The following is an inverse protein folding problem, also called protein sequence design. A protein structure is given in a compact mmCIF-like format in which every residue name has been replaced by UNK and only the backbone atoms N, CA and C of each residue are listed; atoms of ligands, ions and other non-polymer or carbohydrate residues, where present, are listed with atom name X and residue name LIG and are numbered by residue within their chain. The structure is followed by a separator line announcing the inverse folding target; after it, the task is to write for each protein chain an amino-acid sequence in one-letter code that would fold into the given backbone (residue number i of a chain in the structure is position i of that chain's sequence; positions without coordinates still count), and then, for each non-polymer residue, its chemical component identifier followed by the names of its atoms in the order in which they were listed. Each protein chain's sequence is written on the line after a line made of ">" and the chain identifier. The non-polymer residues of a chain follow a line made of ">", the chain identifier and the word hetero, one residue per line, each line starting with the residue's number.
data_IF_419701514394
#
_entry.id   IF_419701514394
#
_cell.length_a   1.000
_cell.length_b   1.000
_cell.length_c   1.000
_cell.angle_alpha   90.00
_cell.angle_beta   90.00
_cell.angle_gamma   90.00
#
_symmetry.space_group_name_H-M   'P 1'
#
loop_
_entity.id
_entity.type
_entity.pdbx_description
1 polymer ?
#
# COMPACT_ATOMS: atom_id res chain seq x y z
N UNK A 1 10.38 -9.97 -44.03
CA UNK A 1 10.84 -8.91 -42.85
C UNK A 1 10.83 -8.19 -42.28
N UNK A 2 11.18 -8.02 -40.77
CA UNK A 2 10.46 -7.62 -40.16
C UNK A 2 10.75 -5.94 -40.04
N UNK A 3 9.51 -5.04 -40.00
CA UNK A 3 9.78 -3.47 -40.00
C UNK A 3 10.51 -2.92 -39.14
N UNK A 4 10.46 -3.47 -37.91
CA UNK A 4 11.12 -3.09 -36.87
C UNK A 4 12.15 -3.42 -36.10
N UNK A 5 13.51 -2.76 -36.14
CA UNK A 5 14.49 -3.38 -35.75
C UNK A 5 15.24 -3.27 -34.16
N UNK A 6 15.93 -3.90 -33.78
CA UNK A 6 16.85 -3.49 -32.51
C UNK A 6 15.73 -4.25 -31.46
N UNK A 7 14.93 -5.09 -31.43
CA UNK A 7 13.83 -5.76 -31.06
C UNK A 7 12.22 -4.26 -30.85
N UNK A 8 12.10 -3.65 -31.56
CA UNK A 8 10.86 -2.52 -31.70
C UNK A 8 9.80 -3.43 -31.69
N UNK A 9 8.81 -2.87 -31.32
CA UNK A 9 7.20 -3.78 -31.49
C UNK A 9 6.70 -3.34 -32.46
N UNK A 10 6.61 -4.09 -33.31
CA UNK A 10 5.36 -3.22 -35.20
C UNK A 10 3.94 -3.72 -34.04
N UNK A 11 3.30 -2.63 -34.45
CA UNK A 11 1.72 -2.02 -34.39
C UNK A 11 0.99 -1.62 -35.68
N UNK A 12 -0.05 -2.15 -35.87
CA UNK A 12 -0.03 -1.78 -37.26
C UNK A 12 -1.35 -0.06 -37.09
N UNK A 13 -0.70 0.70 -38.02
CA UNK A 13 -1.58 1.82 -38.09
C UNK A 13 -2.10 2.24 -39.31
N UNK A 14 -3.67 2.36 -39.65
CA UNK A 14 -4.10 2.06 -41.05
C UNK A 14 -3.92 0.70 -42.22
N UNK A 15 -4.49 0.70 -43.01
CA UNK A 15 -4.36 -0.55 -43.76
C UNK A 15 -3.04 -0.85 -44.43
N UNK A 16 -2.52 0.10 -44.57
CA UNK A 16 -1.32 -0.47 -45.84
C UNK A 16 -0.01 0.23 -44.25
N UNK A 17 -0.03 0.51 -43.29
CA UNK A 17 0.83 1.06 -42.34
C UNK A 17 0.94 0.89 -41.25
N UNK A 18 2.22 0.81 -40.44
CA UNK A 18 2.95 0.34 -39.26
C UNK A 18 3.33 1.64 -38.76
N UNK A 19 3.20 1.28 -36.99
CA UNK A 19 4.14 2.19 -36.46
C UNK A 19 5.47 1.67 -35.71
N UNK A 20 6.55 1.26 -35.56
CA UNK A 20 7.39 1.29 -34.45
C UNK A 20 7.54 1.60 -33.26
N UNK A 21 6.90 0.73 -32.21
CA UNK A 21 7.34 1.00 -30.73
C UNK A 21 8.54 0.37 -30.09
N UNK A 22 9.58 1.63 -30.00
CA UNK A 22 11.47 1.18 -30.09
C UNK A 22 11.25 0.62 -28.80
N UNK A 23 12.04 0.22 -28.42
CA UNK A 23 12.85 -0.22 -27.24
C UNK A 23 13.61 1.18 -26.79
N UNK A 24 13.96 0.96 -25.37
CA UNK A 24 14.93 1.94 -24.49
C UNK A 24 16.47 2.07 -25.59
N UNK A 25 16.71 3.16 -25.39
CA UNK A 25 18.31 3.28 -26.26
C UNK A 25 18.02 3.15 -28.06
N UNK A 26 16.71 3.30 -28.23
CA UNK A 26 16.56 3.10 -30.07
C UNK A 26 15.25 4.28 -30.45
N UNK A 27 15.26 4.69 -31.75
CA UNK A 27 14.48 5.50 -31.62
C UNK A 27 14.39 5.66 -34.15
N UNK A 28 13.39 6.87 -34.08
CA UNK A 28 12.96 6.41 -35.74
C UNK A 28 11.95 5.71 -36.16
N UNK A 29 11.55 5.77 -37.19
CA UNK A 29 10.02 4.90 -37.94
C UNK A 29 10.49 3.52 -37.60
N UNK A 30 11.73 3.09 -37.62
CA UNK A 30 12.07 1.65 -37.88
C UNK A 30 12.65 1.10 -36.48
N UNK A 31 12.99 2.23 -35.62
CA UNK A 31 13.70 1.77 -34.81
C UNK A 31 15.06 1.25 -34.80
N UNK A 32 15.56 1.66 -36.60
CA UNK A 32 17.30 1.88 -36.73
C UNK A 32 18.28 2.33 -35.74
N UNK A 33 17.81 3.73 -35.41
CA UNK A 33 18.53 4.55 -35.42
C UNK A 33 19.03 4.46 -33.72
N UNK A 34 20.14 4.59 -33.01
CA UNK A 34 20.42 4.50 -31.40
C UNK A 34 19.92 5.78 -31.26
N UNK A 35 18.78 5.75 -30.31
CA UNK A 35 18.94 6.79 -29.19
C UNK A 35 19.91 7.80 -28.80
N UNK A 36 20.90 9.04 -28.76
CA UNK A 36 21.78 9.29 -27.96
C UNK A 36 21.55 9.38 -26.33
N UNK A 37 22.58 8.52 -25.75
CA UNK A 37 22.66 8.85 -24.46
C UNK A 37 22.23 10.42 -23.62
N UNK A 38 22.42 11.48 -24.05
CA UNK A 38 22.51 12.69 -24.00
C UNK A 38 20.88 13.03 -24.55
N UNK A 39 19.97 12.71 -25.25
CA UNK A 39 18.90 13.19 -25.72
C UNK A 39 17.83 13.67 -24.99
N UNK A 40 17.26 14.89 -24.71
CA UNK A 40 16.28 15.28 -23.98
C UNK A 40 16.05 14.81 -22.84
N UNK A 41 14.92 14.05 -22.67
CA UNK A 41 14.33 13.10 -21.48
C UNK A 41 14.86 12.04 -20.98
N UNK A 42 15.81 11.56 -22.16
CA UNK A 42 16.61 10.35 -21.60
C UNK A 42 18.30 11.04 -21.74
N UNK A 43 18.55 12.35 -20.76
CA UNK A 43 19.67 12.66 -20.70
C UNK A 43 19.84 12.28 -18.94
N UNK A 44 20.87 11.55 -18.53
CA UNK A 44 20.92 10.78 -17.23
C UNK A 44 21.66 12.42 -16.27
N UNK A 45 22.00 13.26 -17.07
CA UNK A 45 22.72 14.35 -15.93
C UNK A 45 21.96 15.17 -15.27
N UNK A 46 22.35 15.19 -14.21
CA UNK A 46 21.64 15.73 -12.96
C UNK A 46 22.04 17.23 -12.56
N UNK A 47 21.35 17.64 -11.96
CA UNK A 47 21.49 19.61 -11.11
C UNK A 47 22.22 20.47 -12.56
N UNK A 48 22.14 20.33 -13.60
CA UNK A 48 22.28 21.25 -14.36
C UNK A 48 23.74 20.57 -15.67
N UNK A 49 24.25 19.13 -14.71
CA UNK A 49 25.36 18.85 -15.59
C UNK A 49 25.52 18.95 -17.39
N UNK A 50 26.10 19.05 -17.71
CA UNK A 50 26.23 19.07 -19.14
C UNK A 50 26.61 17.44 -19.89
N UNK A 51 25.70 16.93 -20.46
CA UNK A 51 26.00 15.76 -20.97
C UNK A 51 26.89 15.54 -22.18
N UNK A 52 27.58 14.84 -22.70
CA UNK A 52 28.24 14.59 -23.83
C UNK A 52 28.51 13.03 -23.96
N UNK A 53 27.97 12.61 -25.31
CA UNK A 53 27.68 11.29 -25.72
C UNK A 53 29.45 11.09 -25.88
N UNK A 54 29.92 9.74 -25.46
CA UNK A 54 31.36 9.34 -25.68
C UNK A 54 31.20 8.04 -26.10
N UNK A 55 30.24 7.15 -26.09
CA UNK A 55 29.99 5.90 -27.09
C UNK A 55 28.05 6.00 -27.47
N UNK A 56 28.04 4.61 -28.33
CA UNK A 56 26.45 4.76 -28.70
C UNK A 56 25.63 4.48 -27.53
N UNK A 57 26.03 3.91 -26.42
CA UNK A 57 24.76 4.33 -24.94
C UNK A 57 25.68 4.63 -23.49
N UNK A 58 27.20 4.82 -23.81
CA UNK A 58 27.98 5.40 -23.33
C UNK A 58 28.00 7.53 -22.89
N UNK A 59 28.14 7.63 -21.90
CA UNK A 59 27.43 9.18 -21.56
C UNK A 59 28.87 9.72 -20.65
N UNK A 60 28.90 10.59 -20.58
CA UNK A 60 29.98 11.53 -19.85
C UNK A 60 29.17 13.02 -19.00
N UNK A 61 28.84 12.90 -17.72
CA UNK A 61 28.28 14.03 -17.14
C UNK A 61 29.08 15.03 -16.87
N UNK A 62 29.64 16.18 -17.40
CA UNK A 62 30.32 17.19 -16.63
C UNK A 62 29.68 17.98 -15.75
N UNK A 63 30.20 17.85 -14.42
CA UNK A 63 29.76 18.20 -13.27
C UNK A 63 29.68 19.63 -13.14
N UNK A 64 28.60 20.90 -12.64
CA UNK A 64 28.80 21.98 -12.06
C UNK A 64 29.79 22.13 -10.89
N UNK A 65 30.13 23.43 -10.21
CA UNK A 65 30.60 23.60 -9.17
C UNK A 65 29.70 22.88 -7.83
N UNK A 66 30.08 22.25 -6.77
CA UNK A 66 29.53 21.54 -5.70
C UNK A 66 29.12 20.21 -5.82
N UNK A 67 29.04 20.24 -7.06
CA UNK A 67 28.63 18.30 -7.69
C UNK A 67 29.59 17.28 -8.36
N UNK A 68 29.02 16.02 -7.91
CA UNK A 68 30.22 14.92 -8.42
C UNK A 68 29.15 13.33 -8.44
N UNK A 69 30.25 12.86 -8.88
CA UNK A 69 29.09 11.31 -9.51
C UNK A 69 29.14 11.14 -10.86
N UNK A 70 28.95 10.23 -11.32
CA UNK A 70 28.60 9.58 -13.06
C UNK A 70 27.60 10.55 -13.11
N UNK A 71 26.56 10.82 -12.57
CA UNK A 71 25.25 11.68 -13.10
C UNK A 71 25.09 13.08 -12.96
N UNK A 72 26.31 13.37 -11.61
CA UNK A 72 26.36 14.73 -11.25
C UNK A 72 24.93 14.69 -9.99
N UNK A 73 24.92 13.71 -9.30
CA UNK A 73 23.74 13.32 -8.37
C UNK A 73 24.31 13.41 -6.97
N UNK A 74 25.64 14.06 -6.62
CA UNK A 74 25.71 13.92 -5.40
C UNK A 74 26.66 14.94 -5.11
N UNK A 75 26.50 15.55 -3.87
CA UNK A 75 27.28 16.89 -3.66
C UNK A 75 28.83 16.89 -3.46
N UNK A 76 29.93 17.34 -3.96
CA UNK A 76 31.08 17.49 -3.47
C UNK A 76 30.90 17.35 -2.81
N UNK A 77 31.91 17.00 -1.10
CA UNK A 77 32.16 16.79 -0.05
C UNK A 77 33.35 17.67 -0.02
N UNK A 78 33.85 18.02 -0.89
CA UNK A 78 35.44 18.94 -1.04
C UNK A 78 34.70 20.44 -0.80
N UNK A 79 33.57 20.95 -1.14
CA UNK A 79 32.93 22.35 -1.32
C UNK A 79 32.04 22.49 -0.22
N UNK A 80 32.66 23.22 0.58
CA UNK A 80 31.75 23.63 2.11
C UNK A 80 30.39 24.17 1.52
N UNK A 81 29.36 24.00 2.40
CA UNK A 81 27.99 24.88 1.58
C UNK A 81 27.80 25.90 3.40
N UNK A 82 27.08 26.55 2.60
CA UNK A 82 26.36 27.45 3.75
C UNK A 82 26.94 28.53 4.73
N UNK A 83 28.46 28.76 3.91
CA UNK A 83 30.12 29.61 4.86
C UNK A 83 30.59 29.02 5.49
N UNK A 84 30.48 28.15 5.69
CA UNK A 84 31.15 26.80 6.32
C UNK A 84 32.79 27.21 5.42
N UNK A 85 33.40 26.56 6.37
CA UNK A 85 35.33 27.02 6.10
C UNK A 85 36.05 25.60 5.65
N UNK A 86 36.69 25.48 4.60
CA UNK A 86 37.69 24.25 4.50
C UNK A 86 38.84 23.93 5.54
N UNK A 87 39.05 23.13 6.14
CA UNK A 87 40.38 23.04 6.70
C UNK A 87 41.64 22.15 5.83
N UNK A 88 43.30 22.48 6.27
CA UNK A 88 44.40 21.62 5.81
C UNK A 88 43.87 20.43 5.79
N UNK A 89 43.13 19.74 6.47
CA UNK A 89 42.34 18.47 6.77
C UNK A 89 41.99 17.36 5.62
N UNK A 90 41.47 19.01 5.06
CA UNK A 90 40.23 18.78 4.06
C UNK A 90 39.09 18.47 4.17
N UNK A 91 38.47 18.64 5.59
CA UNK A 91 36.64 18.85 6.34
C UNK A 91 36.68 20.20 6.31
N UNK A 92 35.55 20.39 6.60
CA UNK A 92 34.72 21.63 6.45
C UNK A 92 34.15 21.67 8.37
N UNK A 93 34.83 23.13 8.58
CA UNK A 93 33.73 23.78 9.85
C UNK A 93 32.49 24.42 9.59
N UNK A 94 31.66 23.79 10.28
CA UNK A 94 30.29 24.19 9.89
C UNK A 94 29.53 25.49 11.14
N UNK A 95 28.90 26.83 9.83
CA UNK A 95 28.26 27.68 11.09
C UNK A 95 27.27 27.66 12.03
N UNK A 96 27.09 28.03 12.53
CA UNK A 96 26.13 27.91 14.44
C UNK A 96 24.75 27.76 13.22
N UNK A 97 24.41 26.64 13.32
CA UNK A 97 23.25 26.34 12.16
C UNK A 97 23.47 25.09 11.46
N UNK A 98 24.53 24.97 11.13
CA UNK A 98 24.67 23.94 10.14
C UNK A 98 25.16 22.67 10.65
N UNK A 99 25.40 21.49 9.79
CA UNK A 99 26.01 20.16 10.07
C UNK A 99 26.06 19.88 8.64
N UNK A 100 26.32 18.27 9.01
CA UNK A 100 26.89 17.11 7.41
C UNK A 100 28.38 17.93 6.93
N UNK A 101 29.25 16.74 6.50
CA UNK A 101 30.39 16.65 6.05
C UNK A 101 30.71 17.63 4.91
N UNK A 102 29.95 18.46 4.52
CA UNK A 102 30.12 19.97 3.51
C UNK A 102 28.98 20.73 4.11
N UNK A 103 28.43 20.39 5.27
CA UNK A 103 27.45 21.67 5.77
C UNK A 103 26.22 22.39 5.30
N UNK A 104 25.94 20.57 4.68
CA UNK A 104 24.73 20.97 3.82
C UNK A 104 23.53 20.68 4.59
N UNK A 105 23.19 20.11 6.12
CA UNK A 105 22.34 19.59 6.98
C UNK A 105 22.06 21.16 7.95
N UNK A 106 20.68 21.57 7.80
CA UNK A 106 20.46 22.90 8.68
C UNK A 106 20.01 21.94 9.76
N UNK A 107 20.90 22.42 11.38
CA UNK A 107 20.68 21.90 11.97
C UNK A 107 19.25 22.76 12.98
N UNK A 108 18.09 21.93 13.21
CA UNK A 108 16.91 22.35 13.62
C UNK A 108 17.20 23.37 14.86
N UNK A 109 17.03 24.29 15.75
CA UNK A 109 17.32 24.58 16.63
C UNK A 109 17.27 24.27 18.03
N UNK A 110 18.15 23.78 18.84
CA UNK A 110 18.12 22.89 20.19
C UNK A 110 17.34 23.14 20.50
N UNK A 111 16.48 22.54 20.66
CA UNK A 111 15.03 22.54 21.52
C UNK A 111 15.21 22.61 23.22
N UNK A 112 14.81 24.08 23.82
CA UNK A 112 15.54 24.41 25.33
C UNK A 112 14.53 23.48 26.07
N UNK A 113 15.19 22.77 26.33
CA UNK A 113 14.50 21.53 27.33
C UNK A 113 14.32 22.01 28.88
N UNK A 114 13.22 22.39 29.15
CA UNK A 114 12.84 22.85 30.44
C UNK A 114 13.01 22.58 31.64
N UNK A 115 13.11 22.56 32.47
CA UNK A 115 13.01 22.86 33.90
C UNK A 115 11.81 21.78 34.28
N UNK A 116 11.70 20.95 35.53
CA UNK A 116 10.11 20.64 35.70
C UNK A 116 8.82 21.70 36.15
N UNK A 117 8.21 21.68 35.51
CA UNK A 117 7.06 22.68 35.59
C UNK A 117 7.20 23.76 35.01
N UNK A 118 8.26 23.84 33.97
CA UNK A 118 8.20 25.08 32.60
C UNK A 118 7.84 24.40 31.47
N UNK A 119 7.19 25.56 30.54
CA UNK A 119 7.19 24.87 29.17
C UNK A 119 7.45 26.64 28.16
N UNK A 120 7.53 26.78 26.77
CA UNK A 120 7.61 27.98 26.54
C UNK A 120 9.03 27.81 24.86
N UNK A 121 9.33 28.50 24.33
CA UNK A 121 10.99 28.65 23.33
C UNK A 121 12.14 29.24 24.77
N UNK A 122 11.36 29.64 25.21
CA UNK A 122 12.83 30.54 26.62
C UNK A 122 12.71 29.40 28.22
N UNK A 123 11.69 28.65 27.98
CA UNK A 123 11.00 28.24 29.68
C UNK A 123 10.34 28.75 30.28
N UNK A 124 9.98 30.61 29.77
CA UNK A 124 8.92 31.25 30.08
C UNK A 124 8.04 31.34 30.57
N UNK A 125 6.79 29.86 30.64
CA UNK A 125 5.82 29.71 30.91
C UNK A 125 6.00 28.48 32.04
N UNK A 126 5.36 29.02 33.08
CA UNK A 126 4.72 27.69 33.97
C UNK A 126 3.95 26.55 33.12
N UNK A 127 4.67 24.96 32.70
CA UNK A 127 3.34 24.56 32.32
C UNK A 127 2.45 24.13 33.89
N UNK A 128 0.68 24.43 33.23
CA UNK A 128 -0.30 23.73 33.99
C UNK A 128 -0.11 23.38 34.72
N UNK A 129 0.13 23.31 36.62
CA UNK A 129 -0.31 21.86 37.06
C UNK A 129 -0.85 21.00 36.99
N UNK A 130 -1.04 19.92 36.95
CA UNK A 130 -1.81 18.46 36.29
C UNK A 130 -3.07 18.57 37.66
N UNK A 131 -4.26 18.59 36.67
CA UNK A 131 -5.05 18.37 37.81
C UNK A 131 -5.06 19.01 38.99
N UNK A 132 -4.63 20.61 39.11
CA UNK A 132 -4.61 20.99 40.07
C UNK A 132 -5.20 21.15 41.41
N UNK A 133 -4.54 21.16 42.55
CA UNK A 133 -5.05 21.16 44.07
C UNK A 133 -6.20 22.14 44.57
N UNK A 134 -6.95 22.58 43.20
CA UNK A 134 -8.07 23.39 43.61
C UNK A 134 -9.24 22.76 42.77
N UNK A 135 -9.31 22.15 41.60
CA UNK A 135 -9.95 21.27 41.33
C UNK A 135 -10.54 19.98 41.39
N UNK A 136 -11.72 20.37 42.33
CA UNK A 136 -12.37 19.11 43.24
C UNK A 136 -13.14 18.62 42.07
N UNK A 137 -13.14 17.92 41.38
CA UNK A 137 -14.21 16.84 41.00
C UNK A 137 -15.43 16.27 42.24
N UNK A 138 -16.76 16.84 41.71
CA UNK A 138 -17.82 16.55 42.58
C UNK A 138 -18.55 15.51 41.81
N UNK A 139 -19.72 15.06 42.59
CA UNK A 139 -20.37 13.91 42.42
C UNK A 139 -20.05 12.69 41.50
N UNK A 140 -19.14 12.17 42.21
CA UNK A 140 -18.25 11.02 41.53
C UNK A 140 -17.32 11.30 40.14
N UNK A 141 -17.67 12.41 39.88
CA UNK A 141 -15.91 12.68 38.77
C UNK A 141 -14.66 12.59 39.51
N UNK A 142 -13.99 11.86 38.42
CA UNK A 142 -12.50 11.40 38.55
C UNK A 142 -11.51 13.05 37.83
N UNK A 143 -10.36 12.75 37.91
CA UNK A 143 -9.20 13.52 37.25
C UNK A 143 -8.53 12.14 37.05
N UNK A 144 -8.18 12.43 35.66
CA UNK A 144 -7.34 11.24 35.02
C UNK A 144 -6.25 11.93 33.76
N UNK A 145 -4.70 11.93 34.04
CA UNK A 145 -4.29 12.09 32.65
C UNK A 145 -3.65 13.60 32.63
N UNK A 146 -3.79 14.47 31.73
CA UNK A 146 -2.96 15.83 31.69
C UNK A 146 -4.27 16.81 31.60
N UNK A 147 -5.02 16.32 31.74
CA UNK A 147 -6.60 16.80 31.68
C UNK A 147 -6.94 18.10 32.23
N UNK A 148 -7.12 19.14 31.95
CA UNK A 148 -8.16 20.17 32.86
C UNK A 148 -9.38 20.41 33.27
N UNK A 149 -9.60 19.33 32.99
CA UNK A 149 -11.12 19.20 33.03
C UNK A 149 -11.34 17.37 33.83
N UNK A 150 -12.55 17.99 34.87
CA UNK A 150 -12.92 16.39 35.65
C UNK A 150 -13.61 15.12 34.59
N UNK A 151 -13.39 14.03 34.90
CA UNK A 151 -14.19 12.78 34.24
C UNK A 151 -15.91 12.92 34.61
N UNK A 152 -17.03 13.25 33.88
CA UNK A 152 -18.18 13.10 35.42
C UNK A 152 -18.47 12.02 34.32
N UNK A 153 -19.36 11.30 35.86
CA UNK A 153 -20.72 10.17 35.40
C UNK A 153 -21.60 11.12 34.60
N UNK A 154 -22.13 9.79 34.15
CA UNK A 154 -23.71 10.14 33.83
C UNK A 154 -24.32 11.13 34.36
N UNK A 155 -25.02 11.81 33.66
CA UNK A 155 -26.27 13.22 34.23
C UNK A 155 -25.32 14.62 34.96
N UNK A 156 -24.02 14.27 34.51
CA UNK A 156 -23.39 15.69 35.31
C UNK A 156 -22.38 16.30 34.41
N UNK A 157 -21.85 17.67 34.46
CA UNK A 157 -21.19 18.04 33.61
C UNK A 157 -20.77 19.39 34.31
N UNK A 158 -20.12 20.21 33.46
CA UNK A 158 -19.35 21.42 33.85
C UNK A 158 -17.92 21.01 33.80
N UNK A 159 -16.87 22.06 34.68
CA UNK A 159 -15.45 21.76 34.42
C UNK A 159 -15.18 20.81 35.40
N UNK A 160 -15.65 20.81 36.67
CA UNK A 160 -15.67 19.95 37.99
C UNK A 160 -16.82 18.85 38.60
N UNK A 161 -17.57 19.10 37.33
CA UNK A 161 -18.65 17.84 37.36
C UNK A 161 -19.87 18.37 38.51
N UNK A 162 -20.02 19.58 38.87
CA UNK A 162 -21.41 20.50 39.47
C UNK A 162 -22.32 20.72 38.51
N UNK A 163 -22.53 20.95 37.40
CA UNK A 163 -23.69 20.69 36.42
C UNK A 163 -24.28 19.85 36.30
N UNK A 164 -25.92 19.63 36.62
CA UNK A 164 -26.24 18.12 36.62
C UNK A 164 -27.40 18.53 35.10
N UNK A 165 -26.96 17.61 34.09
CA UNK A 165 -28.10 18.04 33.15
C UNK A 165 -29.86 17.11 33.42
N UNK A 166 -30.24 18.39 32.51
CA UNK A 166 -31.91 18.36 32.01
C UNK A 166 -32.21 16.84 32.06
N UNK A 167 -33.48 16.33 32.26
CA UNK A 167 -34.32 15.12 31.73
C UNK A 167 -33.62 13.83 32.35
N UNK A 168 -32.47 14.48 33.31
CA UNK A 168 -31.67 13.03 34.58
C UNK A 168 -32.41 12.98 35.81
N UNK A 169 -33.91 12.24 35.17
CA UNK A 169 -34.89 11.37 36.52
C UNK A 169 -34.56 10.23 36.72
N UNK A 170 -34.48 9.44 38.01
CA UNK A 170 -33.79 7.85 37.76
C UNK A 170 -34.85 7.51 37.68
N UNK A 171 -35.61 6.75 36.29
CA UNK A 171 -36.81 6.09 36.13
C UNK A 171 -36.37 4.67 36.56
N UNK A 172 -36.55 4.35 38.18
CA UNK A 172 -37.08 3.33 38.83
C UNK A 172 -38.22 2.67 38.74
N UNK A 173 -39.29 3.50 38.31
CA UNK A 173 -40.94 2.98 38.05
C UNK A 173 -40.05 1.87 36.62
N UNK A 174 -39.75 2.79 35.41
CA UNK A 174 -39.63 1.65 34.51
C UNK A 174 -39.11 0.56 34.20
N UNK A 175 -37.79 0.23 35.36
CA UNK A 175 -37.37 -0.71 35.51
C UNK A 175 -38.28 -2.02 36.30
N UNK A 176 -38.67 -1.46 37.35
CA UNK A 176 -39.81 -2.64 37.98
C UNK A 176 -41.15 -2.79 37.26
N UNK A 177 -41.84 -1.37 36.16
CA UNK A 177 -42.92 -2.02 35.86
C UNK A 177 -42.30 -3.73 34.61
N UNK A 178 -40.88 -2.73 33.75
CA UNK A 178 -40.32 -4.42 32.91
C UNK A 178 -40.32 -5.14 33.22
N UNK A 179 -39.77 -5.72 34.32
CA UNK A 179 -39.78 -6.46 35.14
C UNK A 179 -40.58 -7.45 35.59
N UNK A 180 -41.87 -6.69 36.30
CA UNK A 180 -43.55 -6.81 36.40
C UNK A 180 -43.73 -8.29 35.70
N UNK A 181 -44.04 -6.78 34.32
CA UNK A 181 -44.41 -7.11 32.70
C UNK A 181 -43.72 -8.62 32.66
N UNK A 182 -42.42 -8.53 32.45
CA UNK A 182 -41.95 -10.02 32.16
C UNK A 182 -41.98 -11.57 32.90
N UNK A 183 -42.17 -11.03 34.19
CA UNK A 183 -42.67 -12.27 35.42
C UNK A 183 -44.21 -12.57 34.75
N UNK A 184 -45.10 -11.96 34.39
CA UNK A 184 -46.41 -11.75 34.20
C UNK A 184 -46.62 -13.01 32.61
N UNK A 185 -45.43 -11.97 31.90
CA UNK A 185 -45.50 -13.43 30.47
C UNK A 185 -45.12 -14.61 30.50
N UNK A 186 -44.06 -14.72 31.20
CA UNK A 186 -43.40 -15.93 31.75
C UNK A 186 -44.44 -17.20 32.56
N UNK A 187 -44.86 -16.36 33.47
CA UNK A 187 -46.06 -17.54 34.46
C UNK A 187 -47.43 -17.75 32.93
N UNK A 188 -47.45 -16.83 32.44
CA UNK A 188 -48.81 -17.05 31.00
C UNK A 188 -48.69 -18.49 30.01
N UNK A 189 -47.38 -18.31 29.55
CA UNK A 189 -46.48 -19.02 28.83
C UNK A 189 -46.57 -20.43 29.47
N UNK A 190 -46.39 -20.24 30.75
CA UNK A 190 -45.75 -21.67 31.57
C UNK A 190 -47.77 -22.03 31.38
N UNK A 191 -48.30 -21.54 32.19
CA UNK A 191 -49.96 -22.03 32.16
C UNK A 191 -50.34 -22.36 30.26
N UNK A 192 -50.01 -21.78 29.55
CA UNK A 192 -50.33 -22.26 28.16
C UNK A 192 -49.67 -23.45 27.84
N UNK A 193 -48.06 -23.68 28.26
CA UNK A 193 -47.57 -24.98 28.35
C UNK A 193 -48.03 -26.23 28.84
N UNK A 194 -48.88 -25.82 30.27
CA UNK A 194 -49.34 -26.84 31.01
C UNK A 194 -50.35 -27.02 30.49
N UNK A 195 -51.32 -26.47 30.07
CA UNK A 195 -52.66 -27.00 29.11
C UNK A 195 -52.80 -27.68 28.19
N UNK A 196 -51.68 -27.33 27.39
CA UNK A 196 -51.74 -28.00 25.81
C UNK A 196 -50.86 -29.26 26.65
N UNK A 197 -49.93 -29.39 27.31
CA UNK A 197 -49.45 -30.66 27.81
C UNK A 197 -50.95 -31.61 29.01
N UNK A 198 -51.74 -31.17 29.45
CA UNK A 198 -53.11 -31.56 29.89
C UNK A 198 -53.50 -32.34 28.24
N UNK A 199 -54.02 -31.51 27.95
CA UNK A 199 -54.65 -31.75 26.35
C UNK A 199 -53.84 -32.82 25.43
N UNK A 200 -52.69 -32.57 25.51
CA UNK A 200 -51.52 -34.24 24.67
C UNK A 200 -51.65 -35.32 25.59
N UNK A 201 -52.15 -35.26 26.56
CA UNK A 201 -52.29 -36.27 27.39
C UNK A 201 -53.04 -37.41 27.32
N UNK A 202 -54.25 -36.38 26.76
CA UNK A 202 -55.62 -37.05 26.27
C UNK A 202 -55.94 -37.61 24.76
N UNK A 203 -54.21 -37.17 24.05
CA UNK A 203 -54.78 -37.60 22.53
C UNK A 203 -53.51 -38.54 22.22
N UNK A 204 -52.76 -39.07 22.86
CA UNK A 204 -51.88 -39.86 22.08
C UNK A 204 -51.60 -41.56 22.35
N UNK A 205 -52.54 -42.28 22.43
CA UNK A 205 -52.17 -43.68 22.04
C UNK A 205 -52.47 -44.38 20.76
N UNK A 206 -51.65 -45.22 20.05
CA UNK A 206 -51.42 -45.99 19.22
C UNK A 206 -50.69 -45.19 18.20
N UNK A 207 -49.44 -46.36 17.50
CA UNK A 207 -48.43 -45.71 16.44
C UNK A 207 -48.32 -46.33 15.22
N UNK A 208 -47.80 -45.76 14.29
CA UNK A 208 -47.35 -46.37 12.97
C UNK A 208 -46.82 -45.19 12.18
N UNK A 209 -45.74 -45.20 11.48
CA UNK A 209 -44.75 -46.05 10.97
C UNK A 209 -45.24 -46.30 9.67
N UNK A 210 -44.58 -45.24 8.69
CA UNK A 210 -43.39 -45.61 7.57
C UNK A 210 -42.82 -44.71 6.38
N UNK A 211 -42.10 -44.28 6.29
CA UNK A 211 -40.91 -43.78 5.26
C UNK A 211 -40.70 -43.76 3.76
N UNK A 212 -41.01 -42.70 2.73
CA UNK A 212 -40.60 -42.64 0.80
C UNK A 212 -39.74 -41.62 1.15
N UNK A 213 -38.67 -41.54 0.09
CA UNK A 213 -37.89 -40.82 0.19
C UNK A 213 -38.49 -39.94 -1.35
N UNK A 214 -37.59 -38.77 -1.98
CA UNK A 214 -38.07 -38.00 -2.52
C UNK A 214 -36.79 -37.54 -3.74
N UNK A 215 -37.65 -37.81 -5.13
CA UNK A 215 -36.35 -37.61 -6.33
C UNK A 215 -36.54 -36.20 -7.05
N UNK A 216 -36.03 -35.76 -8.11
CA UNK A 216 -35.54 -34.79 -8.80
C UNK A 216 -34.05 -33.88 -9.37
N UNK A 217 -33.59 -33.71 -10.78
CA UNK A 217 -33.92 -33.47 -11.81
C UNK A 217 -32.89 -32.59 -12.67
N UNK A 218 -32.50 -33.20 -13.44
CA UNK A 218 -31.73 -32.85 -15.21
C UNK A 218 -31.53 -31.36 -15.30
N UNK A 219 -30.28 -30.61 -15.78
CA UNK A 219 -30.22 -29.64 -16.50
C UNK A 219 -29.11 -29.60 -17.90
N UNK A 220 -29.39 -28.87 -18.42
CA UNK A 220 -28.43 -29.30 -19.72
C UNK A 220 -28.02 -27.89 -20.69
N UNK A 221 -27.16 -28.20 -21.34
CA UNK A 221 -27.25 -26.49 -22.70
C UNK A 221 -26.73 -25.47 -21.54
N UNK A 222 -25.71 -24.05 -22.59
CA UNK A 222 -25.47 -23.88 -23.73
C UNK A 222 -24.03 -23.10 -23.44
N UNK A 223 -23.38 -22.48 -24.66
CA UNK A 223 -22.77 -22.58 -25.72
C UNK A 223 -21.65 -22.45 -26.37
N UNK A 224 -21.24 -22.03 -27.49
CA UNK A 224 -19.93 -21.81 -28.37
C UNK A 224 -19.83 -20.27 -28.13
N UNK A 225 -18.92 -19.29 -28.84
CA UNK A 225 -17.65 -19.50 -29.42
C UNK A 225 -16.72 -18.45 -29.97
N UNK A 226 -15.53 -18.27 -30.04
CA UNK A 226 -14.78 -16.86 -31.07
C UNK A 226 -14.10 -17.62 -32.10
N UNK A 227 -14.60 -17.06 -33.42
CA UNK A 227 -13.83 -16.59 -34.28
C UNK A 227 -14.14 -15.35 -35.01
N UNK A 228 -13.57 -14.94 -35.68
CA UNK A 228 -13.63 -13.56 -36.41
C UNK A 228 -12.33 -12.54 -36.61
N UNK A 229 -11.99 -13.28 -37.62
CA UNK A 229 -10.25 -12.45 -38.49
C UNK A 229 -9.90 -12.91 -39.66
N UNK A 230 -10.95 -12.64 -40.70
CA UNK A 230 -11.17 -12.47 -42.06
C UNK A 230 -11.85 -11.86 -42.88
N UNK A 231 -11.05 -10.78 -43.36
CA UNK A 231 -11.47 -9.33 -44.36
C UNK A 231 -10.88 -8.61 -43.75
N UNK A 232 -10.05 -7.16 -44.74
CA UNK A 232 -9.04 -6.64 -44.78
C UNK A 232 -7.69 -7.03 -44.53
N UNK A 233 -6.99 -6.13 -45.10
CA UNK A 233 -5.33 -5.56 -45.42
C UNK A 233 -4.60 -7.08 -45.73
N UNK A 234 -3.52 -7.10 -45.70
CA UNK A 234 -2.33 -8.02 -45.47
C UNK A 234 -1.60 -6.98 -44.44
N UNK A 235 -1.81 -7.70 -43.16
CA UNK A 235 -1.29 -6.99 -41.82
C UNK A 235 0.55 -6.47 -42.24
N UNK A 236 0.90 -4.83 -42.39
CA UNK A 236 2.27 -4.48 -42.18
C UNK A 236 2.91 -5.24 -41.43
N UNK A 237 2.94 -5.36 -40.09
CA UNK A 237 3.82 -5.93 -39.57
C UNK A 237 3.99 -7.55 -39.83
N UNK A 238 3.03 -8.29 -40.75
CA UNK A 238 3.32 -10.07 -40.65
C UNK A 238 4.09 -10.24 -42.40
N UNK A 239 5.35 -10.27 -42.28
CA UNK A 239 5.59 -11.15 -43.36
C UNK A 239 6.77 -12.38 -42.53
N UNK A 240 6.56 -13.21 -42.18
CA UNK A 240 7.57 -14.53 -42.05
C UNK A 240 7.26 -15.58 -42.41
N UNK A 241 8.39 -16.35 -43.36
CA UNK A 241 8.56 -17.47 -44.14
C UNK A 241 7.95 -18.21 -43.04
N UNK A 242 6.61 -19.28 -42.87
CA UNK A 242 6.25 -19.92 -42.33
C UNK A 242 7.03 -21.52 -42.48
N UNK A 243 8.53 -21.63 -42.03
CA UNK A 243 8.81 -22.86 -42.11
C UNK A 243 10.09 -23.03 -41.42
N UNK A 244 10.36 -23.53 -39.80
CA UNK A 244 11.54 -23.84 -39.21
C UNK A 244 10.94 -23.94 -37.73
N UNK A 245 9.46 -24.35 -37.40
CA UNK A 245 8.98 -24.10 -35.68
C UNK A 245 8.20 -25.11 -35.67
N UNK A 246 8.55 -25.83 -36.61
CA UNK A 246 7.24 -27.39 -35.87
C UNK A 246 8.65 -28.91 -35.40
N UNK A 247 9.56 -28.72 -35.52
CA UNK A 247 10.27 -30.38 -35.20
C UNK A 247 11.09 -30.29 -33.46
N UNK A 248 10.99 -29.52 -32.85
CA UNK A 248 11.34 -28.90 -31.66
C UNK A 248 10.46 -29.33 -30.15
N UNK A 249 9.74 -29.91 -30.51
CA UNK A 249 8.57 -29.95 -29.43
C UNK A 249 7.71 -31.50 -29.22
N UNK A 250 8.58 -32.66 -29.83
CA UNK A 250 7.79 -33.43 -29.70
C UNK A 250 8.66 -35.21 -29.13
N UNK A 251 9.91 -34.35 -28.38
CA UNK A 251 10.64 -35.61 -28.03
C UNK A 251 11.51 -35.15 -26.62
N UNK A 252 11.23 -34.76 -25.96
CA UNK A 252 11.44 -34.49 -24.15
C UNK A 252 10.15 -35.04 -23.31
N UNK A 253 9.97 -36.88 -23.55
CA UNK A 253 9.40 -37.07 -22.88
C UNK A 253 9.84 -38.59 -22.86
N UNK A 254 10.67 -39.41 -22.26
CA UNK A 254 11.34 -40.92 -22.67
C UNK A 254 12.65 -41.00 -22.25
N UNK A 255 12.70 -41.47 -20.63
CA UNK A 255 13.70 -42.21 -20.24
C UNK A 255 15.35 -41.67 -20.20
N UNK A 256 15.64 -41.66 -18.78
CA UNK A 256 16.65 -41.61 -17.78
C UNK A 256 17.42 -43.35 -17.74
N UNK A 257 18.33 -43.70 -17.93
CA UNK A 257 18.77 -44.41 -16.73
C UNK A 257 20.32 -44.08 -16.63
N UNK A 258 21.02 -43.48 -15.72
CA UNK A 258 22.39 -43.37 -15.09
C UNK A 258 23.30 -44.70 -15.43
N UNK A 259 24.69 -44.02 -15.63
CA UNK A 259 25.82 -45.27 -15.27
C UNK A 259 26.01 -46.48 -16.18
N UNK A 260 26.95 -46.44 -16.77
CA UNK A 260 27.76 -47.47 -17.02
C UNK A 260 29.35 -46.65 -17.24
N UNK A 261 30.75 -47.61 -16.71
CA UNK A 261 31.59 -47.25 -17.21
C UNK A 261 32.15 -48.17 -18.65
N UNK A 262 33.25 -48.11 -19.12
CA UNK A 262 34.19 -49.31 -19.16
C UNK A 262 35.00 -48.26 -20.58
N UNK A 263 36.54 -48.88 -20.58
CA UNK A 263 37.93 -48.00 -21.71
C UNK A 263 37.68 -48.10 -22.47
N UNK A 264 38.84 -47.24 -23.78
CA UNK A 264 38.81 -47.02 -24.52
C UNK A 264 39.57 -48.37 -25.06
N UNK A 265 40.46 -48.79 -26.37
CA UNK A 265 41.38 -48.03 -27.41
C UNK A 265 41.69 -47.38 -28.45
N UNK A 266 42.61 -46.53 -28.78
CA UNK A 266 42.92 -46.36 -29.62
C UNK A 266 43.24 -47.28 -31.13
N UNK A 267 42.95 -47.18 -32.39
CA UNK A 267 43.66 -46.97 -33.60
C UNK A 267 43.45 -45.80 -34.33
#
# INVERSE_FOLDING_TARGET
>A
MQPCLNGGQCLPFGEHSFVCQCPPGFTGPTCATPLSPCAGEANPCANGATCQPVGVFDFLCRCPEGWTGRFCDRLDSRQCQNGGVRTEEGSCLCPSGFEGTSCELKTAPKKKICGQGFEGKGCESKKPEKCDAKLVCRNGGWCEGDVVKCNCPRCFSGLDCSLREPGCEESQQLRLISATLAIVVVLVLVLLVLIVFLFRRRTVEQPGLETVAVAKKEQKIYSTSSDYASRYGADPCERAPTQRLREAAAKALGDDPHYAEIDAPSV
#
